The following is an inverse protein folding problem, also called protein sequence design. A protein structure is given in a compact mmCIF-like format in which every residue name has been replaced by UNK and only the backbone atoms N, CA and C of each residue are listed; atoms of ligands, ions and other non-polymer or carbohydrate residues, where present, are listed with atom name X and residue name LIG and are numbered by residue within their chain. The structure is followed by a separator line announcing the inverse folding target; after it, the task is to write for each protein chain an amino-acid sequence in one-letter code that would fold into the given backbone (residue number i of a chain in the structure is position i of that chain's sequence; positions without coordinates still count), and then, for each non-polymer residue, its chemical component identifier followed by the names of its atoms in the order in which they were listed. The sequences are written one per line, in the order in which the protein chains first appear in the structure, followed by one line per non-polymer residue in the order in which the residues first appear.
data_IF_786022114892
#
_entry.id   IF_786022114892
#
_cell.length_a   1.000
_cell.length_b   1.000
_cell.length_c   1.000
_cell.angle_alpha   90.00
_cell.angle_beta   90.00
_cell.angle_gamma   90.00
#
_symmetry.space_group_name_H-M   'P 1'
#
loop_
_entity.id
_entity.type
_entity.pdbx_description
1 polymer ?
#
# COMPACT_ATOMS: atom_id res chain seq x y z
N UNK A 1 -2.48 17.17 0.96
CA UNK A 1 -3.93 16.45 -0.25
C UNK A 1 -3.38 14.86 -0.17
N UNK A 2 -5.03 14.63 -0.19
CA UNK A 2 -5.32 13.19 -0.34
C UNK A 2 -5.96 12.75 -1.43
N UNK A 3 -4.66 11.41 -1.87
CA UNK A 3 -5.13 10.80 -3.21
C UNK A 3 -5.60 9.50 -2.84
N UNK A 4 -6.52 8.88 -3.53
CA UNK A 4 -6.87 7.28 -3.74
C UNK A 4 -6.69 6.53 -5.02
N UNK A 5 -5.16 5.94 -5.02
CA UNK A 5 -4.39 5.06 -6.19
C UNK A 5 -4.96 4.39 -7.20
N UNK A 6 -5.82 3.37 -5.82
CA UNK A 6 -6.39 1.86 -5.69
C UNK A 6 -7.56 1.72 -4.73
N UNK A 7 -7.92 0.18 -4.86
CA UNK A 7 -8.98 -0.19 -4.47
C UNK A 7 -8.53 -0.95 -2.80
N UNK A 8 -9.46 -2.14 -2.49
CA UNK A 8 -9.05 -2.56 -1.17
C UNK A 8 -8.86 -4.23 -1.28
N UNK A 9 -8.05 -4.87 -1.02
CA UNK A 9 -7.62 -6.06 -0.82
C UNK A 9 -8.87 -7.64 -0.80
N UNK A 10 -9.98 -6.65 -0.03
CA UNK A 10 -11.18 -6.94 0.49
C UNK A 10 -12.25 -7.21 -0.58
N UNK A 11 -12.32 -6.00 -1.85
CA UNK A 11 -13.15 -5.65 -2.72
C UNK A 11 -12.35 -6.44 -3.59
N UNK A 12 -11.44 -6.91 -3.93
CA UNK A 12 -10.43 -7.92 -5.27
C UNK A 12 -10.35 -6.31 -6.04
N UNK A 13 -10.02 -5.36 -5.39
CA UNK A 13 -10.08 -3.67 -6.27
C UNK A 13 -8.93 -3.44 -5.55
N UNK A 14 -7.77 -3.95 -5.16
CA UNK A 14 -6.51 -3.17 -4.89
C UNK A 14 -5.68 -3.63 -6.44
N UNK A 15 -5.08 -2.74 -6.92
CA UNK A 15 -4.58 -2.88 -8.32
C UNK A 15 -2.94 -3.75 -8.06
N UNK A 16 -2.79 -5.13 -8.31
CA UNK A 16 -1.73 -5.96 -8.01
C UNK A 16 -0.96 -6.48 -9.58
N UNK A 17 0.44 -6.57 -9.33
CA UNK A 17 1.15 -7.52 -10.49
C UNK A 17 0.94 -8.14 -11.30
N UNK A 18 0.82 -9.39 -10.22
CA UNK A 18 0.99 -10.88 -10.18
C UNK A 18 -0.93 -11.24 -10.19
N UNK A 19 -1.99 -10.44 -10.27
CA UNK A 19 -3.15 -11.00 -9.47
C UNK A 19 -3.18 -11.36 -8.25
N UNK A 20 -4.70 -11.67 -7.82
CA UNK A 20 -4.47 -12.53 -6.14
C UNK A 20 -4.61 -13.90 -6.15
N UNK A 21 -3.94 -14.34 -5.29
CA UNK A 21 -3.39 -15.71 -5.01
C UNK A 21 -4.55 -16.49 -5.39
N UNK A 22 -6.07 -16.41 -4.64
CA UNK A 22 -7.09 -17.10 -5.09
C UNK A 22 -7.80 -16.70 -6.11
N UNK A 23 -7.45 -15.65 -6.84
CA UNK A 23 -7.88 -15.64 -7.79
C UNK A 23 -7.38 -14.78 -9.20
N UNK A 24 -6.22 -15.76 -9.95
CA UNK A 24 -5.11 -15.23 -10.70
C UNK A 24 -5.22 -14.36 -11.83
N UNK A 25 -6.35 -14.10 -12.29
CA UNK A 25 -7.34 -13.48 -13.35
C UNK A 25 -7.24 -12.14 -13.14
N UNK A 26 -7.57 -11.88 -11.53
CA UNK A 26 -8.24 -10.83 -11.41
C UNK A 26 -6.84 -9.55 -10.48
N UNK A 27 -6.94 -8.54 -10.99
CA UNK A 27 -5.67 -7.70 -10.72
C UNK A 27 -6.31 -6.73 -9.81
N UNK A 28 -7.34 -6.14 -10.02
CA UNK A 28 -7.82 -5.22 -9.33
C UNK A 28 -7.86 -4.24 -10.64
N UNK A 29 -7.93 -2.35 -10.06
CA UNK A 29 -7.57 -1.42 -10.84
C UNK A 29 -7.20 -0.12 -10.39
N UNK A 30 -6.74 0.89 -11.31
CA UNK A 30 -6.05 2.39 -10.99
C UNK A 30 -7.59 2.89 -10.50
N UNK A 31 -7.56 3.18 -9.87
CA UNK A 31 -9.03 4.35 -9.06
C UNK A 31 -8.73 5.89 -10.25
N UNK A 32 -7.27 6.01 -9.70
CA UNK A 32 -6.72 7.37 -10.49
C UNK A 32 -5.70 7.05 -11.74
N UNK A 33 -5.54 7.10 -12.72
CA UNK A 33 -4.74 6.13 -13.10
C UNK A 33 -3.29 6.92 -13.38
N UNK A 34 -2.18 5.59 -13.55
CA UNK A 34 -1.25 6.29 -13.18
C UNK A 34 -0.30 7.59 -13.36
N UNK A 35 -0.61 7.88 -14.86
CA UNK A 35 0.17 9.24 -15.28
C UNK A 35 -0.90 10.63 -14.89
N UNK A 36 -2.35 10.07 -14.56
CA UNK A 36 -2.58 11.25 -13.92
C UNK A 36 -2.32 11.40 -12.34
N UNK A 37 -2.04 10.53 -12.14
CA UNK A 37 -1.94 10.54 -10.24
C UNK A 37 -0.51 11.15 -10.09
N UNK A 38 0.35 10.87 -11.34
CA UNK A 38 1.60 11.32 -11.35
C UNK A 38 1.56 13.19 -11.60
N UNK A 39 1.05 13.43 -12.84
CA UNK A 39 0.34 15.18 -12.64
C UNK A 39 0.28 15.71 -11.53
N UNK A 40 -1.13 15.09 -10.60
CA UNK A 40 -1.91 15.44 -9.52
C UNK A 40 -0.37 15.46 -8.32
N UNK A 41 0.12 15.03 -8.16
CA UNK A 41 0.73 14.93 -7.10
C UNK A 41 2.42 15.74 -7.49
N UNK A 42 2.61 16.05 -8.55
CA UNK A 42 3.44 16.98 -8.68
C UNK A 42 2.91 18.10 -8.95
N UNK A 43 2.12 18.75 -9.02
CA UNK A 43 0.90 19.63 -8.94
C UNK A 43 1.12 20.10 -7.65
N UNK A 44 0.90 19.48 -6.75
CA UNK A 44 0.21 19.55 -5.21
C UNK A 44 1.42 19.64 -4.39
N UNK A 45 2.81 19.15 -5.09
CA UNK A 45 4.05 19.29 -4.40
C UNK A 45 4.66 20.51 -4.80
N UNK A 46 4.32 21.11 -6.09
CA UNK A 46 5.21 22.19 -6.51
C UNK A 46 4.38 23.23 -5.51
N UNK A 47 2.95 23.42 -5.67
CA UNK A 47 2.01 23.72 -4.59
C UNK A 47 2.21 24.13 -2.81
N UNK A 48 3.41 23.19 -2.53
CA UNK A 48 4.01 23.31 -1.02
C UNK A 48 3.07 21.97 -0.31
N UNK A 49 2.45 21.57 -0.59
CA UNK A 49 1.53 20.30 0.18
C UNK A 49 2.02 19.41 0.59
N UNK A 50 1.57 18.33 1.37
CA UNK A 50 2.56 17.21 1.72
C UNK A 50 1.49 15.97 1.28
N UNK A 51 1.41 15.41 0.63
CA UNK A 51 0.32 14.46 -0.17
C UNK A 51 0.59 13.18 0.79
N UNK A 52 -0.09 12.03 0.79
CA UNK A 52 -0.84 10.91 1.27
C UNK A 52 -2.14 10.47 0.31
N UNK A 53 -0.84 8.90 -0.62
CA UNK A 53 -1.88 8.34 -0.84
C UNK A 53 -2.47 7.17 -0.46
N UNK A 54 -3.71 6.77 -0.98
CA UNK A 54 -4.03 5.22 -0.46
C UNK A 54 -3.56 4.35 -1.45
N UNK A 55 -2.44 3.45 -1.30
CA UNK A 55 -2.33 2.57 -2.26
C UNK A 55 -2.26 1.10 -1.24
N UNK A 56 -3.19 -0.15 -1.83
CA UNK A 56 -3.28 -1.05 -0.98
C UNK A 56 -2.07 -2.14 -1.87
N UNK A 57 -2.58 -1.95 -3.02
CA UNK A 57 -2.13 -3.43 -4.17
C UNK A 57 -0.65 -2.98 -4.83
N UNK A 58 0.35 -3.96 -4.76
CA UNK A 58 1.85 -3.58 -5.17
C UNK A 58 1.98 -2.96 -6.53
N UNK A 59 1.34 -2.93 -7.61
CA UNK A 59 1.35 -2.34 -8.54
C UNK A 59 1.07 -0.37 -8.54
N UNK A 60 -0.07 -0.46 -7.64
CA UNK A 60 -0.55 1.01 -7.02
C UNK A 60 0.61 1.53 -6.64
N UNK A 61 1.45 1.13 -4.95
CA UNK A 61 2.15 1.35 -4.80
C UNK A 61 3.57 1.38 -5.51
N UNK A 62 3.61 1.04 -6.91
CA UNK A 62 4.55 1.24 -7.54
C UNK A 62 4.42 2.82 -8.48
N UNK A 63 2.68 2.87 -8.93
CA UNK A 63 2.40 4.12 -9.71
C UNK A 63 2.30 5.38 -8.36
N UNK A 64 2.19 5.25 -7.05
CA UNK A 64 2.68 5.97 -6.21
C UNK A 64 3.90 6.41 -5.50
N UNK A 65 5.21 5.62 -6.00
CA UNK A 65 6.44 6.16 -5.96
C UNK A 65 7.08 6.95 -7.09
N UNK A 66 6.40 6.32 -8.31
CA UNK A 66 6.91 6.81 -9.46
C UNK A 66 6.05 8.01 -9.72
N UNK A 67 5.17 8.85 -9.05
CA UNK A 67 4.28 10.07 -9.04
C UNK A 67 5.43 11.12 -7.83
N UNK A 68 5.55 10.65 -6.20
CA UNK A 68 5.97 10.82 -5.87
C UNK A 68 7.92 11.01 -6.01
N UNK A 69 8.54 10.39 -6.49
CA UNK A 69 9.73 10.68 -7.33
C UNK A 69 9.89 11.80 -8.50
N UNK A 70 8.77 11.51 -9.08
CA UNK A 70 8.78 12.73 -9.89
C UNK A 70 8.96 14.27 -9.50
N UNK A 71 7.77 14.17 -8.92
CA UNK A 71 7.85 15.26 -7.79
C UNK A 71 8.91 16.15 -7.30
N UNK A 72 9.98 15.04 -6.54
CA UNK A 72 11.11 15.51 -5.70
C UNK A 72 11.93 15.46 -7.05
N UNK A 73 12.25 14.89 -8.00
CA UNK A 73 12.81 15.42 -8.99
C UNK A 73 12.56 16.93 -10.07
N UNK A 74 11.48 17.03 -10.31
CA UNK A 74 10.78 18.56 -10.73
C UNK A 74 11.02 19.28 -9.49
N UNK A 75 11.29 19.29 -8.50
CA UNK A 75 10.74 20.12 -7.15
C UNK A 75 11.61 19.66 -5.96
N UNK A 76 12.78 19.60 -5.80
CA UNK A 76 13.31 18.83 -4.66
C UNK A 76 13.01 19.57 -3.42
N UNK A 77 12.55 18.77 -2.26
CA UNK A 77 12.09 19.17 -0.88
C UNK A 77 12.73 17.97 0.04
N UNK A 78 13.66 18.40 0.73
CA UNK A 78 14.51 17.06 1.67
C UNK A 78 12.69 16.94 3.02
N UNK A 79 12.02 17.42 3.44
CA UNK A 79 11.34 17.15 4.93
C UNK A 79 9.59 17.28 3.57
N UNK A 80 9.80 16.87 2.73
CA UNK A 80 8.31 16.55 2.08
C UNK A 80 7.59 15.69 2.60
N UNK A 81 7.24 14.82 3.72
CA UNK A 81 6.69 14.63 4.60
C UNK A 81 5.87 13.47 3.96
N UNK A 82 6.13 13.06 2.45
CA UNK A 82 4.84 12.52 2.01
C UNK A 82 4.85 10.83 2.40
N UNK A 83 3.42 10.70 2.44
CA UNK A 83 3.47 9.25 3.12
C UNK A 83 2.08 8.43 2.16
N UNK A 84 2.50 7.03 1.95
CA UNK A 84 1.44 5.94 1.20
C UNK A 84 0.64 5.08 2.59
N UNK A 85 -0.17 5.09 2.35
CA UNK A 85 -1.00 4.79 3.60
C UNK A 85 -1.67 3.32 3.10
N UNK A 86 -2.39 2.30 4.48
CA UNK A 86 -2.17 0.76 4.12
C UNK A 86 -0.70 -0.25 3.52
N UNK A 87 -0.52 0.16 2.20
CA UNK A 87 0.84 -0.27 2.37
C UNK A 87 0.46 -1.81 2.35
N UNK A 88 -0.33 -2.41 1.98
CA UNK A 88 -0.97 -4.08 2.85
C UNK A 88 -0.07 -5.38 1.78
N UNK A 89 0.10 -4.79 0.50
CA UNK A 89 0.74 -5.59 -0.17
C UNK A 89 2.82 -5.45 -0.90
N UNK A 90 3.04 -4.11 -0.04
CA UNK A 90 4.41 -4.09 -0.12
C UNK A 90 5.58 -4.99 -0.22
N UNK A 91 6.12 -4.74 -1.75
CA UNK A 91 7.36 -5.79 -1.63
C UNK A 91 8.80 -5.01 -1.36
N UNK A 92 9.64 -5.89 -0.66
CA UNK A 92 10.79 -5.49 0.13
C UNK A 92 11.29 -4.41 -1.16
N UNK A 93 11.17 -4.55 -2.00
CA UNK A 93 11.88 -3.41 -2.68
C UNK A 93 11.57 -2.31 -2.80
N UNK A 94 9.92 -2.22 -2.65
CA UNK A 94 9.23 -1.09 -2.72
C UNK A 94 9.64 0.14 -1.36
N UNK A 95 9.47 -0.85 0.10
CA UNK A 95 10.35 -0.21 1.03
C UNK A 95 11.77 0.44 1.16
N UNK A 96 12.30 -0.49 0.60
CA UNK A 96 14.12 0.14 -0.04
C UNK A 96 13.54 1.32 -0.51
N UNK A 97 13.00 1.35 -1.67
CA UNK A 97 12.53 2.31 -2.40
C UNK A 97 12.28 3.71 -1.36
N UNK A 98 10.93 3.63 -1.07
CA UNK A 98 10.23 4.49 0.56
C UNK A 98 11.42 5.35 1.34
N UNK A 99 12.28 4.16 1.37
CA UNK A 99 13.58 4.89 2.61
C UNK A 99 14.29 5.56 1.67
N UNK A 100 14.69 5.46 0.53
CA UNK A 100 15.79 6.34 -0.14
C UNK A 100 14.64 7.74 -0.51
N UNK A 101 13.61 7.36 -1.13
CA UNK A 101 13.10 8.78 -1.04
C UNK A 101 12.44 9.29 -0.44
N UNK A 102 12.66 8.96 0.89
CA UNK A 102 12.30 9.90 2.46
C UNK A 102 10.47 9.57 2.19
N UNK A 103 9.87 8.58 2.07
CA UNK A 103 8.62 8.40 1.84
C UNK A 103 8.23 7.64 3.22
N UNK A 104 6.91 8.16 3.65
CA UNK A 104 6.50 6.98 4.91
C UNK A 104 5.54 6.32 4.65
N UNK A 105 5.75 5.11 5.04
CA UNK A 105 4.69 3.83 4.99
C UNK A 105 3.65 4.14 6.06
N UNK A 106 2.44 4.39 6.01
CA UNK A 106 1.77 4.66 7.57
C UNK A 106 0.95 3.43 7.09
N UNK A 107 0.91 2.32 8.15
CA UNK A 107 0.35 0.84 8.29
C UNK A 107 -0.56 1.15 9.66
N UNK A 108 -2.02 0.51 9.04
CA UNK A 108 -2.47 0.04 10.09
C UNK A 108 -2.88 -1.38 10.64
N UNK A 109 -2.02 -1.21 12.23
CA UNK A 109 -1.52 -2.28 12.70
C UNK A 109 -3.01 -3.09 13.06
N UNK A 110 -4.13 -2.84 13.40
CA UNK A 110 -5.21 -3.25 14.02
C UNK A 110 -6.08 -3.94 12.94
N UNK A 111 -5.61 -3.80 11.68
CA UNK A 111 -5.74 -4.50 10.19
C UNK A 111 -5.45 -6.15 10.16
N UNK A 112 -4.49 -5.75 11.03
CA UNK A 112 -3.70 -7.04 11.11
C UNK A 112 -4.41 -8.30 11.89
N UNK A 113 -4.87 -7.79 12.83
CA UNK A 113 -5.71 -8.53 13.97
C UNK A 113 -7.19 -8.49 13.61
N UNK A 114 -7.97 -7.76 12.73
CA UNK A 114 -9.25 -8.44 12.09
C UNK A 114 -9.28 -9.03 10.78
N UNK A 115 -8.03 -8.65 9.85
CA UNK A 115 -8.40 -8.67 8.51
C UNK A 115 -7.10 -9.81 7.90
N UNK A 116 -6.13 -9.91 9.17
CA UNK A 116 -4.85 -10.31 8.42
C UNK A 116 -5.21 -12.08 7.94
N UNK A 117 -6.32 -13.08 8.14
CA UNK A 117 -6.36 -14.25 7.79
C UNK A 117 -6.78 -13.90 6.58
N UNK A 118 -7.63 -13.09 5.94
CA UNK A 118 -8.38 -12.58 4.75
C UNK A 118 -7.01 -12.37 4.10
N UNK A 119 -6.63 -11.40 4.57
CA UNK A 119 -4.90 -11.09 3.77
C UNK A 119 -4.30 -11.87 2.96
N UNK A 120 -3.82 -12.80 3.82
CA UNK A 120 -2.92 -13.95 3.99
C UNK A 120 -2.96 -14.73 2.47
N UNK A 121 -4.88 -14.87 2.72
CA UNK A 121 -5.79 -16.16 2.11
C UNK A 121 -5.55 -15.60 0.71
N UNK A 122 -5.70 -14.21 0.45
CA UNK A 122 -5.59 -13.62 -0.91
C UNK A 122 -4.61 -13.57 -1.52
N UNK A 123 -3.52 -12.87 -0.62
CA UNK A 123 -2.54 -12.24 -1.25
C UNK A 123 -1.18 -12.46 -1.08
N UNK A 124 -1.11 -13.89 -0.22
CA UNK A 124 0.11 -14.67 -0.17
C UNK A 124 -0.26 -16.22 -0.29
N UNK A 125 0.71 -17.33 -0.72
CA UNK A 125 0.28 -18.79 -0.49
C UNK A 125 0.65 -18.77 1.03
N UNK A 126 -0.73 -19.34 1.74
CA UNK A 126 -0.54 -19.93 2.74
C UNK A 126 0.96 -20.15 3.27
N UNK A 127 1.22 -19.46 4.64
CA UNK A 127 2.61 -19.53 4.94
C UNK A 127 2.89 -21.25 5.07
N UNK A 128 4.09 -22.04 4.49
CA UNK A 128 4.97 -23.06 4.85
C UNK A 128 4.90 -23.20 6.12
N UNK A 129 4.37 -23.58 7.03
CA UNK A 129 4.84 -23.90 8.42
C UNK A 129 4.28 -22.85 9.44
N UNK A 130 4.38 -23.20 10.75
CA UNK A 130 3.72 -22.58 12.27
C UNK A 130 3.55 -21.22 12.44
N UNK A 131 3.16 -19.98 11.67
CA UNK A 131 3.48 -18.66 12.14
C UNK A 131 2.66 -17.91 11.39
N UNK A 132 1.10 -18.35 11.65
CA UNK A 132 -0.04 -17.20 11.28
C UNK A 132 -1.01 -17.76 12.00
N UNK A 133 -1.16 -17.95 12.89
CA UNK A 133 -2.26 -18.03 14.24
C UNK A 133 -1.94 -16.41 15.02
N UNK A 134 -2.82 -15.30 14.51
CA UNK A 134 -3.06 -14.25 15.33
C UNK A 134 -3.64 -14.32 16.57
N UNK A 135 -4.57 -15.82 16.86
CA UNK A 135 -4.90 -15.66 17.71
C UNK A 135 -3.96 -16.38 18.93
N UNK A 136 -3.98 -15.73 19.82
CA UNK A 136 -3.42 -16.04 21.05
C UNK A 136 -3.75 -17.20 21.92
N UNK A 137 -4.06 -18.41 22.38
CA UNK A 137 -5.26 -19.26 23.43
C UNK A 137 -5.87 -17.94 23.96
N UNK A 138 -7.23 -17.94 23.76
CA UNK A 138 -7.95 -17.33 24.55
C UNK A 138 -7.95 -18.66 25.93
N UNK A 139 -7.19 -18.08 27.04
CA UNK A 139 -7.50 -19.00 27.97
C UNK A 139 -8.99 -18.48 28.93
N UNK A 140 -9.74 -19.75 29.03
CA UNK A 140 -11.02 -19.31 29.66
C UNK A 140 -10.92 -19.23 30.55
N UNK A 141 -11.78 -17.73 31.11
CA UNK A 141 -11.89 -16.74 32.41
C UNK A 141 -13.07 -18.15 33.15
N UNK A 142 -12.14 -19.11 33.20
CA UNK A 142 -13.62 -19.52 34.72
C UNK A 142 -13.62 -19.47 35.67
N UNK A 143 -14.19 -18.66 36.20
CA UNK A 143 -14.74 -18.18 37.53
C UNK A 143 -15.73 -19.04 37.89
#
# INVERSE_FOLDING_TARGET
MKFISDGSIQGYTACLCKGYHDRPDVHGYEVIPAAELTEMVVDAHAGGWQVAIHANGDAAIDNALDAIEAALTAHPRHDHRHRIEHCQTAREDQLERMARLGVLASVFANHIWYWGDRHRDRVSPAPKGDRASTRWPASPLTG
#
